data_IF_467202839150
#
_entry.id   IF_467202839150
#
_cell.length_a   1.000
_cell.length_b   1.000
_cell.length_c   1.000
_cell.angle_alpha   90.00
_cell.angle_beta   90.00
_cell.angle_gamma   90.00
#
_symmetry.space_group_name_H-M   'P 1'
#
loop_
_entity.id
_entity.type
_entity.pdbx_description
1 polymer ?
#
# COMPACT_ATOMS: atom_id res chain seq x y z
N UNK A 1 1.52 -7.81 2.77
CA UNK A 1 0.97 -9.21 2.49
C UNK A 1 -0.45 -9.23 1.65
N UNK A 2 -1.32 -9.57 0.81
CA UNK A 2 -2.62 -9.56 0.82
C UNK A 2 -2.91 -10.90 0.99
N UNK A 3 -3.63 -11.25 2.06
CA UNK A 3 -3.66 -12.28 3.09
C UNK A 3 -4.61 -13.34 2.68
N UNK A 4 -3.60 -14.04 1.86
CA UNK A 4 -4.00 -15.14 0.73
C UNK A 4 -5.09 -16.25 1.72
N UNK A 5 -5.43 -16.32 2.85
CA UNK A 5 -6.22 -16.85 3.62
C UNK A 5 -7.55 -16.20 3.47
N UNK A 6 -7.93 -14.84 3.39
CA UNK A 6 -8.89 -14.14 3.17
C UNK A 6 -9.36 -14.73 1.79
N UNK A 7 -8.57 -14.87 0.79
CA UNK A 7 -9.23 -15.19 -0.80
C UNK A 7 -9.70 -16.59 -0.51
N UNK A 8 -8.79 -17.43 0.29
CA UNK A 8 -9.50 -19.11 0.50
C UNK A 8 -10.62 -19.31 1.27
N UNK A 9 -10.68 -18.54 2.24
CA UNK A 9 -11.75 -18.36 3.39
C UNK A 9 -13.44 -18.00 2.07
N UNK A 10 -13.38 -16.49 1.40
CA UNK A 10 -14.09 -16.18 0.61
C UNK A 10 -14.15 -17.01 -0.30
N UNK A 11 -13.54 -17.75 -0.68
CA UNK A 11 -13.49 -18.73 -2.23
C UNK A 11 -14.25 -20.22 -1.87
N UNK A 12 -13.86 -20.41 -0.62
CA UNK A 12 -14.60 -21.46 0.34
C UNK A 12 -16.38 -21.21 0.54
N UNK A 13 -16.29 -20.01 0.98
CA UNK A 13 -17.91 -19.78 0.91
C UNK A 13 -18.58 -19.25 -0.23
N UNK A 14 -18.24 -18.79 -1.18
CA UNK A 14 -18.53 -18.92 -2.51
C UNK A 14 -18.85 -20.07 -3.22
N UNK A 15 -18.22 -20.81 -3.45
CA UNK A 15 -18.12 -22.16 -3.68
C UNK A 15 -19.16 -22.92 -2.40
N UNK A 16 -19.43 -22.94 -1.28
CA UNK A 16 -19.99 -23.85 -0.77
C UNK A 16 -21.97 -23.03 -1.07
N UNK A 17 -21.63 -21.95 -1.98
CA UNK A 17 -22.87 -21.11 -1.95
C UNK A 17 -23.69 -21.44 -3.45
N UNK A 18 -23.22 -21.86 -4.44
CA UNK A 18 -23.63 -22.20 -5.63
C UNK A 18 -24.35 -23.40 -5.61
N UNK A 19 -25.87 -23.18 -6.19
CA UNK A 19 -26.66 -23.92 -6.44
C UNK A 19 -26.86 -24.69 -7.51
N UNK A 20 -27.27 -25.97 -8.22
CA UNK A 20 -27.53 -26.49 -9.26
C UNK A 20 -28.48 -26.28 -10.36
N UNK A 21 -29.74 -25.43 -9.50
CA UNK A 21 -30.85 -24.98 -10.03
C UNK A 21 -31.11 -23.88 -9.84
N UNK A 22 -31.58 -22.79 -10.93
CA UNK A 22 -31.56 -21.73 -11.76
C UNK A 22 -32.93 -20.97 -10.54
N UNK A 23 -33.65 -21.59 -9.92
CA UNK A 23 -34.69 -20.61 -9.30
C UNK A 23 -34.14 -19.83 -7.99
N UNK A 24 -33.38 -20.27 -7.25
CA UNK A 24 -32.64 -19.38 -6.49
C UNK A 24 -31.41 -18.56 -6.52
N UNK A 25 -31.31 -18.13 -7.67
CA UNK A 25 -30.10 -17.45 -8.13
C UNK A 25 -30.25 -16.15 -7.53
N UNK A 26 -31.26 -15.41 -8.05
CA UNK A 26 -31.34 -14.21 -6.75
C UNK A 26 -31.21 -14.12 -5.45
N UNK A 27 -32.19 -14.74 -4.94
CA UNK A 27 -31.66 -15.04 -3.22
C UNK A 27 -30.14 -15.01 -3.07
N UNK A 28 -29.94 -16.22 -4.41
CA UNK A 28 -27.91 -16.47 -3.90
C UNK A 28 -27.30 -15.23 -4.45
N UNK A 29 -27.84 -14.30 -5.10
CA UNK A 29 -27.30 -12.68 -5.77
C UNK A 29 -27.04 -11.62 -4.19
N UNK A 30 -28.16 -12.17 -3.38
CA UNK A 30 -28.40 -11.28 -2.50
C UNK A 30 -27.45 -11.28 -1.62
N UNK A 31 -27.49 -12.88 -1.16
CA UNK A 31 -26.43 -13.67 0.04
C UNK A 31 -24.88 -13.13 -0.24
N UNK A 32 -24.77 -13.51 -1.90
CA UNK A 32 -23.50 -12.85 -2.19
C UNK A 32 -22.58 -11.55 -1.72
N UNK A 33 -23.53 -10.27 -2.52
CA UNK A 33 -23.82 -9.02 -2.05
C UNK A 33 -23.16 -8.72 -0.19
N UNK A 34 -24.42 -9.21 0.18
CA UNK A 34 -23.89 -9.01 1.69
C UNK A 34 -22.79 -9.56 2.09
N UNK A 35 -22.36 -11.09 1.83
CA UNK A 35 -21.01 -11.45 2.30
C UNK A 35 -19.84 -11.02 2.10
N UNK A 36 -20.25 -10.43 0.80
CA UNK A 36 -18.71 -9.49 -0.02
C UNK A 36 -18.64 -8.11 1.17
N UNK A 37 -19.80 -7.44 1.51
CA UNK A 37 -19.98 -6.36 1.87
C UNK A 37 -19.42 -6.91 3.65
N UNK A 38 -19.79 -7.93 4.17
CA UNK A 38 -19.35 -8.03 5.29
C UNK A 38 -17.61 -8.40 5.56
N UNK A 39 -17.49 -9.46 4.91
CA UNK A 39 -16.15 -9.50 4.68
C UNK A 39 -15.29 -8.12 4.47
N UNK A 40 -15.58 -7.29 3.55
CA UNK A 40 -15.06 -6.35 3.02
C UNK A 40 -14.79 -5.16 4.31
N UNK A 41 -15.93 -5.12 5.22
CA UNK A 41 -16.16 -4.27 6.05
C UNK A 41 -15.39 -4.99 7.47
N UNK A 42 -14.87 -5.92 7.42
CA UNK A 42 -13.83 -6.49 8.61
C UNK A 42 -12.42 -6.59 8.00
N UNK A 43 -12.19 -5.93 6.60
CA UNK A 43 -10.40 -5.89 6.33
C UNK A 43 -10.77 -4.16 6.71
N UNK A 44 -9.56 -4.06 7.30
CA UNK A 44 -8.93 -2.59 7.88
C UNK A 44 -7.72 -2.55 6.52
N UNK A 45 -9.33 -2.26 5.23
CA UNK A 45 -9.30 -1.62 4.16
C UNK A 45 -8.92 0.15 4.81
N UNK A 46 -7.80 0.53 4.20
CA UNK A 46 -7.43 2.00 4.36
C UNK A 46 -8.61 2.41 2.78
N UNK A 47 -8.89 3.58 3.20
CA UNK A 47 -9.87 4.01 2.10
C UNK A 47 -8.66 4.58 0.76
N UNK A 48 -9.57 4.68 0.10
CA UNK A 48 -8.61 5.77 -1.40
C UNK A 48 -7.52 6.52 -1.00
N UNK A 49 -8.78 7.44 -0.03
CA UNK A 49 -8.22 8.49 0.64
C UNK A 49 -7.31 8.81 1.17
N UNK A 50 -7.08 7.96 2.08
CA UNK A 50 -6.00 7.44 3.10
C UNK A 50 -5.00 6.88 2.61
N UNK A 51 -4.85 6.20 1.37
CA UNK A 51 -3.96 5.38 0.69
C UNK A 51 -2.93 6.58 -0.31
N UNK A 52 -3.89 7.55 -0.81
CA UNK A 52 -3.80 8.62 -1.39
C UNK A 52 -2.93 8.97 -0.86
N UNK A 53 -3.67 9.96 1.13
CA UNK A 53 -2.78 10.49 1.64
C UNK A 53 -1.26 9.92 1.85
N UNK A 54 -0.78 8.57 2.30
CA UNK A 54 0.14 8.17 3.06
C UNK A 54 1.23 8.29 1.58
N UNK A 55 0.62 7.74 0.34
CA UNK A 55 1.66 7.91 -0.77
C UNK A 55 2.28 9.51 -1.07
N UNK A 56 1.54 10.29 -0.89
CA UNK A 56 1.76 11.55 -0.73
C UNK A 56 2.86 12.24 0.24
N UNK A 57 2.77 11.54 1.26
CA UNK A 57 3.91 11.46 2.65
C UNK A 57 4.97 11.07 1.99
N UNK A 58 4.80 9.77 1.82
CA UNK A 58 6.00 9.14 1.43
C UNK A 58 6.92 9.96 0.26
N UNK A 59 6.11 10.10 -0.66
CA UNK A 59 7.34 11.18 -1.51
C UNK A 59 7.63 12.57 -1.09
N UNK A 60 7.20 13.21 -0.01
CA UNK A 60 7.85 13.98 0.58
C UNK A 60 8.95 13.96 1.26
N UNK A 61 8.78 12.58 1.50
CA UNK A 61 10.09 11.93 2.31
C UNK A 61 11.08 11.74 1.45
N UNK A 62 10.83 11.27 0.39
CA UNK A 62 11.86 10.71 -0.47
C UNK A 62 12.54 12.04 -1.27
N UNK A 63 11.15 12.95 -1.53
CA UNK A 63 12.27 14.43 -1.82
C UNK A 63 13.08 15.15 -0.80
N UNK A 64 12.98 14.84 0.15
CA UNK A 64 13.57 15.35 1.37
C UNK A 64 14.74 14.60 1.49
N UNK A 65 14.42 13.38 1.85
CA UNK A 65 16.01 12.44 1.76
C UNK A 65 17.05 12.87 0.65
N UNK A 66 16.15 13.24 -0.49
CA UNK A 66 17.20 13.29 -1.78
C UNK A 66 17.74 14.69 -1.66
N UNK A 67 17.14 15.40 -1.20
CA UNK A 67 17.42 17.22 -0.80
C UNK A 67 18.95 17.05 0.41
N UNK A 68 18.78 16.02 1.07
CA UNK A 68 20.20 16.33 2.41
C UNK A 68 20.71 15.20 1.73
N UNK A 69 20.77 14.06 0.85
CA UNK A 69 21.92 13.50 0.39
C UNK A 69 22.64 14.00 -0.67
N UNK A 70 22.14 15.36 -1.29
CA UNK A 70 22.75 16.39 -2.15
C UNK A 70 23.17 17.54 -1.11
N UNK A 71 22.69 18.24 -0.39
CA UNK A 71 23.64 18.82 1.02
C UNK A 71 24.55 18.42 1.34
N UNK A 72 24.70 17.15 1.88
CA UNK A 72 26.07 16.56 2.62
C UNK A 72 26.79 16.03 0.98
N UNK A 73 27.15 15.37 0.22
CA UNK A 73 27.44 15.69 -0.75
C UNK A 73 28.06 16.88 -1.07
N UNK A 74 27.31 18.52 -0.96
CA UNK A 74 28.17 19.18 -1.51
C UNK A 74 28.79 19.93 -0.08
N UNK A 75 28.67 19.25 1.06
CA UNK A 75 29.53 19.83 1.95
C UNK A 75 30.77 18.94 2.68
N UNK A 76 30.84 17.53 1.99
CA UNK A 76 31.85 16.75 1.67
C UNK A 76 32.70 17.41 0.84
N UNK A 77 32.95 17.53 -0.31
CA UNK A 77 33.03 18.33 -1.23
C UNK A 77 33.80 19.66 -1.08
N UNK A 78 33.48 20.46 -0.22
CA UNK A 78 34.16 21.27 0.10
C UNK A 78 34.39 21.19 1.04
N UNK A 79 34.49 20.14 2.17
CA UNK A 79 35.75 19.73 3.58
C UNK A 79 36.86 19.83 2.23
N UNK A 80 36.41 18.48 1.13
CA UNK A 80 37.84 17.94 0.56
C UNK A 80 38.70 18.82 -0.16
N UNK A 81 38.17 20.05 -0.85
CA UNK A 81 38.87 21.46 -1.35
C UNK A 81 39.29 22.02 -0.11
N UNK A 82 38.66 22.53 1.16
CA UNK A 82 39.56 23.02 2.34
C UNK A 82 40.71 22.24 2.80
N UNK A 83 40.58 20.81 3.11
CA UNK A 83 41.86 20.38 3.29
C UNK A 83 42.50 20.17 2.37
N UNK A 84 42.70 20.04 0.70
CA UNK A 84 43.85 20.27 -0.01
C UNK A 84 44.17 21.82 -0.21
N UNK A 85 43.10 22.81 0.17
CA UNK A 85 44.18 24.13 0.06
C UNK A 85 44.83 24.19 1.59
N UNK A 86 45.07 23.72 2.34
CA UNK A 86 45.43 23.74 3.96
C UNK A 86 47.03 22.63 3.49
N UNK A 87 47.06 22.02 2.77
CA UNK A 87 47.71 21.20 2.80
C UNK A 87 48.95 21.81 1.52
N UNK A 88 48.31 22.40 0.30
CA UNK A 88 49.53 23.26 -0.50
C UNK A 88 49.86 24.32 -0.44
N UNK A 89 49.94 24.87 1.25
CA UNK A 89 50.48 26.02 1.88
C UNK A 89 51.29 25.55 2.57
#
# INVERSE_FOLDING_TARGET
MFNNKFVEDLSARLSAMIPIAGEVREELRTKMEQLLKSSFAGLDLLSREEFDAQRTALKRAEKRIKELEESLSELTEKMDQFEEQSTSK
#
